data_IF_812988338625
#
_entry.id   IF_812988338625
#
_cell.length_a   1.000
_cell.length_b   1.000
_cell.length_c   1.000
_cell.angle_alpha   90.00
_cell.angle_beta   90.00
_cell.angle_gamma   90.00
#
_symmetry.space_group_name_H-M   'P 1'
#
loop_
_entity.id
_entity.type
_entity.pdbx_description
1 polymer ?
#
# COMPACT_ATOMS: atom_id res chain seq x y z
N UNK A 1 -12.57 -5.76 16.40
CA UNK A 1 -11.19 -5.80 15.55
C UNK A 1 -11.02 -5.88 14.10
N UNK A 2 -12.31 -6.76 13.12
CA UNK A 2 -12.04 -6.79 12.18
C UNK A 2 -12.90 -5.65 11.43
N UNK A 3 -14.19 -5.30 11.61
CA UNK A 3 -14.77 -4.17 11.30
C UNK A 3 -13.42 -2.65 11.59
N UNK A 4 -13.38 -2.52 12.56
CA UNK A 4 -12.25 -1.70 12.64
C UNK A 4 -11.15 -1.79 11.96
N UNK A 5 -10.57 -2.90 11.81
CA UNK A 5 -9.48 -2.96 10.62
C UNK A 5 -9.72 -2.54 9.11
N UNK A 6 -11.12 -2.90 8.73
CA UNK A 6 -11.62 -2.44 7.37
C UNK A 6 -11.86 -0.82 7.54
N UNK A 7 -12.59 -0.07 8.64
CA UNK A 7 -12.32 1.34 8.56
C UNK A 7 -11.18 1.95 8.47
N UNK A 8 -10.09 1.84 8.67
CA UNK A 8 -8.99 1.92 9.15
C UNK A 8 -8.16 1.69 7.21
N UNK A 9 -8.58 0.57 7.14
CA UNK A 9 -8.02 0.09 5.73
C UNK A 9 -8.72 1.12 4.53
N UNK A 10 -10.32 1.33 4.31
CA UNK A 10 -10.43 2.32 3.22
C UNK A 10 -10.20 3.76 4.14
N UNK A 11 -9.70 4.02 5.17
CA UNK A 11 -8.95 5.68 5.13
C UNK A 11 -7.80 5.55 4.99
N UNK A 12 -6.59 4.27 4.88
CA UNK A 12 -5.39 4.57 4.14
C UNK A 12 -5.59 4.23 2.66
N UNK A 13 -6.59 3.57 2.12
CA UNK A 13 -6.59 3.46 0.62
C UNK A 13 -7.19 4.68 0.42
N UNK A 14 -7.79 5.99 0.99
CA UNK A 14 -8.26 7.09 0.21
C UNK A 14 -6.73 8.06 0.93
N UNK A 15 -5.93 8.21 1.55
CA UNK A 15 -4.66 8.85 1.99
C UNK A 15 -3.98 8.52 1.27
N UNK A 16 -3.57 7.13 0.61
CA UNK A 16 -2.93 6.79 -0.58
C UNK A 16 -3.48 7.31 -1.84
N UNK A 17 -4.17 7.47 -2.50
CA UNK A 17 -5.06 7.98 -3.40
C UNK A 17 -4.28 9.67 -3.34
N UNK A 18 -4.54 9.90 -2.78
CA UNK A 18 -3.91 11.47 -2.38
C UNK A 18 -2.21 11.82 -2.63
N UNK A 19 -2.01 10.75 -1.82
CA UNK A 19 -0.31 11.11 -1.37
C UNK A 19 0.13 10.26 -2.67
N UNK A 20 -0.40 9.50 -3.43
CA UNK A 20 0.22 8.84 -5.24
C UNK A 20 0.21 10.07 -6.22
N UNK A 21 -1.26 10.65 -6.06
CA UNK A 21 -2.05 11.54 -6.87
C UNK A 21 -0.11 13.05 -6.71
N UNK A 22 -1.09 13.47 -5.19
CA UNK A 22 -0.01 14.91 -5.39
C UNK A 22 1.51 14.52 -4.98
N UNK A 23 2.29 13.20 -4.78
CA UNK A 23 3.82 12.80 -4.76
C UNK A 23 3.88 12.45 -6.12
N UNK A 24 3.11 12.15 -7.41
CA UNK A 24 3.47 11.97 -8.75
C UNK A 24 3.63 13.81 -9.09
N UNK A 25 3.22 14.45 -9.15
CA UNK A 25 3.09 15.28 -9.32
C UNK A 25 4.69 16.81 -8.69
N UNK A 26 4.57 16.00 -7.34
CA UNK A 26 5.55 16.54 -7.09
C UNK A 26 7.30 15.87 -7.79
N UNK A 27 7.29 14.78 -8.20
CA UNK A 27 8.08 14.34 -8.83
C UNK A 27 8.22 14.58 -10.22
N UNK A 28 6.70 15.03 -10.84
CA UNK A 28 7.07 16.09 -11.77
C UNK A 28 7.58 16.63 -11.66
N UNK A 29 7.93 17.49 -10.91
CA UNK A 29 8.51 19.03 -10.30
C UNK A 29 7.26 19.65 -10.51
N UNK A 30 5.53 19.71 -10.45
CA UNK A 30 4.45 20.22 -10.60
C UNK A 30 4.33 20.92 -9.14
N UNK A 31 4.74 19.97 -7.98
CA UNK A 31 4.34 20.99 -6.56
C UNK A 31 5.59 20.61 -5.97
N UNK A 32 6.27 21.58 -5.30
CA UNK A 32 7.27 21.87 -4.56
C UNK A 32 7.00 20.80 -3.13
N UNK A 33 7.47 21.02 -1.98
CA UNK A 33 7.27 20.04 -0.48
C UNK A 33 6.24 20.78 -0.07
N UNK A 34 5.86 20.28 1.15
CA UNK A 34 4.64 21.12 1.86
C UNK A 34 4.42 20.73 3.30
N UNK A 35 4.64 21.52 4.49
CA UNK A 35 3.86 20.91 5.54
C UNK A 35 2.90 19.73 5.79
N UNK A 36 1.55 20.50 4.81
CA UNK A 36 0.15 19.64 5.10
C UNK A 36 0.67 18.01 4.17
N UNK A 37 1.25 18.06 3.02
CA UNK A 37 1.42 16.55 2.57
C UNK A 37 2.53 15.82 3.25
N UNK A 38 3.08 16.21 4.06
CA UNK A 38 4.21 15.82 4.86
C UNK A 38 3.37 15.00 5.68
N UNK A 39 2.19 15.85 6.92
CA UNK A 39 1.45 15.50 8.01
C UNK A 39 0.65 14.32 7.58
N UNK A 40 0.01 14.27 6.34
CA UNK A 40 -0.87 13.40 6.14
C UNK A 40 0.27 12.42 5.67
N UNK A 41 1.39 12.32 5.15
CA UNK A 41 2.06 11.05 4.74
C UNK A 41 2.66 10.38 6.21
N UNK A 42 2.95 11.38 7.15
CA UNK A 42 2.84 10.99 8.56
C UNK A 42 1.69 10.31 9.15
N UNK A 43 0.31 10.58 8.83
CA UNK A 43 -0.96 9.70 9.14
C UNK A 43 -1.08 8.52 8.72
N UNK A 44 -1.04 8.65 7.62
CA UNK A 44 -0.77 7.10 6.80
C UNK A 44 -0.47 6.67 6.96
N UNK A 45 1.36 6.25 7.46
CA UNK A 45 2.26 5.89 7.59
C UNK A 45 1.68 5.28 9.22
N UNK A 46 1.42 6.12 9.94
CA UNK A 46 0.76 5.36 11.28
C UNK A 46 -0.75 4.80 11.25
N UNK A 47 -1.16 5.06 10.20
CA UNK A 47 -2.92 4.34 9.88
C UNK A 47 -2.13 2.53 9.60
N UNK A 48 -1.09 2.86 8.93
CA UNK A 48 -0.24 1.42 8.29
C UNK A 48 0.26 0.85 9.45
N UNK A 49 0.92 1.38 10.10
CA UNK A 49 1.33 0.59 11.37
C UNK A 49 0.01 0.09 12.20
N UNK A 50 -0.88 0.84 12.78
CA UNK A 50 -2.24 0.16 13.09
C UNK A 50 -2.82 -1.13 12.60
N UNK A 51 -3.14 -0.74 11.13
CA UNK A 51 -3.50 -2.16 10.21
C UNK A 51 -2.58 -2.97 9.90
N UNK A 52 -1.36 -3.09 10.08
CA UNK A 52 0.00 -4.08 10.36
C UNK A 52 -0.53 -5.01 11.76
N UNK A 53 -0.28 -3.80 12.90
CA UNK A 53 -0.70 -4.45 14.24
C UNK A 53 -1.90 -5.25 14.43
N UNK A 54 -3.28 -4.63 13.81
CA UNK A 54 -4.59 -5.79 14.06
C UNK A 54 -3.69 -6.89 12.92
N UNK A 55 -3.14 -6.97 11.66
CA UNK A 55 -3.52 -8.00 11.20
C UNK A 55 -2.09 -9.01 11.60
N UNK A 56 -1.38 -8.34 12.07
CA UNK A 56 -0.49 -9.64 13.12
C UNK A 56 -0.99 -10.23 13.93
N UNK A 57 -2.07 -9.59 14.64
CA UNK A 57 -2.59 -10.45 15.76
C UNK A 57 -3.98 -11.08 15.28
N UNK A 58 -4.56 -11.12 14.31
CA UNK A 58 -5.45 -11.70 13.26
C UNK A 58 -4.49 -13.08 13.07
N UNK A 59 -3.48 -12.80 12.47
CA UNK A 59 -2.77 -13.91 11.71
C UNK A 59 -2.33 -14.75 13.15
N UNK A 60 -1.79 -14.60 13.99
CA UNK A 60 -1.20 -15.00 14.84
C UNK A 60 -2.60 -16.16 15.38
N UNK A 61 -3.80 -15.19 15.99
CA UNK A 61 -4.97 -16.24 16.06
C UNK A 61 -5.28 -17.32 15.20
N UNK A 62 -5.39 -17.13 14.01
CA UNK A 62 -5.28 -18.15 12.73
C UNK A 62 -4.24 -19.24 12.98
N UNK A 63 -3.04 -18.84 12.82
CA UNK A 63 -1.99 -20.19 13.85
C UNK A 63 -2.47 -20.72 14.62
N UNK A 64 -2.74 -20.11 15.81
CA UNK A 64 -3.05 -20.60 17.06
C UNK A 64 -4.45 -21.72 16.82
N UNK A 65 -5.60 -21.26 15.96
CA UNK A 65 -6.53 -21.91 15.64
C UNK A 65 -6.48 -23.00 14.91
N UNK A 66 -5.42 -23.37 13.74
CA UNK A 66 -5.27 -24.69 13.44
C UNK A 66 -4.36 -25.10 14.19
N UNK A 67 -3.35 -24.70 14.86
CA UNK A 67 -2.65 -25.65 15.91
C UNK A 67 -3.61 -26.38 16.65
N UNK A 68 -4.95 -25.90 17.21
CA UNK A 68 -5.52 -26.79 18.08
C UNK A 68 -6.58 -27.72 17.02
N UNK A 69 -6.74 -27.28 15.51
CA UNK A 69 -7.70 -28.18 15.16
C UNK A 69 -6.86 -29.46 14.14
N UNK A 70 -6.08 -29.27 14.59
CA UNK A 70 -4.53 -30.51 13.43
C UNK A 70 -4.69 -30.23 12.07
N UNK A 71 -5.57 -29.20 11.76
CA UNK A 71 -5.54 -29.11 10.25
C UNK A 71 -5.16 -28.20 9.53
N UNK A 72 -4.60 -28.68 8.04
CA UNK A 72 -3.62 -27.71 7.06
C UNK A 72 -4.20 -27.53 5.67
N UNK A 73 -4.24 -25.90 6.08
CA UNK A 73 -5.42 -25.72 4.68
C UNK A 73 -4.04 -24.91 4.23
N UNK A 74 -2.97 -24.96 4.11
CA UNK A 74 -2.43 -24.11 3.41
C UNK A 74 -2.82 -24.22 1.60
N UNK A 75 -2.87 -25.34 0.73
CA UNK A 75 -3.52 -25.37 -0.72
C UNK A 75 -4.60 -24.76 -0.83
N UNK A 76 -5.52 -25.08 0.52
CA UNK A 76 -6.97 -24.76 0.24
C UNK A 76 -7.02 -23.25 0.17
N UNK A 77 -6.22 -22.31 1.08
CA UNK A 77 -6.41 -21.25 1.39
C UNK A 77 -5.27 -20.09 0.64
N UNK A 78 -4.76 -20.34 -0.75
CA UNK A 78 -3.94 -19.92 -1.28
C UNK A 78 -3.83 -18.16 -1.13
N UNK A 79 -5.20 -17.59 -1.60
CA UNK A 79 -5.70 -16.54 -1.38
C UNK A 79 -5.26 -15.65 -0.12
N UNK A 80 -5.40 -16.15 0.74
CA UNK A 80 -5.28 -15.97 2.34
C UNK A 80 -3.64 -15.86 2.26
N UNK A 81 -2.86 -16.43 2.05
CA UNK A 81 -1.25 -16.95 2.23
C UNK A 81 -0.61 -15.68 1.29
N UNK A 82 -1.64 -15.48 -0.03
CA UNK A 82 -1.02 -14.06 -0.75
C UNK A 82 -1.01 -12.73 -0.19
N UNK A 83 -2.52 -12.55 0.11
CA UNK A 83 -2.26 -11.42 1.36
C UNK A 83 -1.20 -11.36 2.32
N UNK A 84 -1.07 -12.67 2.91
CA UNK A 84 0.29 -12.44 4.00
C UNK A 84 1.47 -12.00 3.67
N UNK A 85 1.65 -12.93 2.33
CA UNK A 85 3.23 -12.72 1.76
C UNK A 85 3.14 -10.97 1.26
N UNK A 86 2.47 -10.72 0.45
CA UNK A 86 2.09 -9.42 -0.08
C UNK A 86 2.37 -8.20 1.31
N UNK A 87 1.65 -8.68 2.45
CA UNK A 87 1.91 -7.56 3.24
C UNK A 87 3.58 -7.50 4.13
N UNK A 88 3.42 -8.60 3.93
CA UNK A 88 4.73 -8.77 4.67
C UNK A 88 6.08 -7.74 3.54
N UNK A 89 6.22 -8.12 2.22
CA UNK A 89 6.86 -7.94 1.06
C UNK A 89 6.53 -5.86 0.76
N UNK A 90 5.10 -5.72 1.50
CA UNK A 90 4.96 -4.21 1.08
C UNK A 90 5.61 -3.99 2.50
N UNK A 91 6.00 -4.44 3.67
CA UNK A 91 6.37 -3.82 4.80
C UNK A 91 8.09 -3.52 4.50
N UNK A 92 8.78 -4.29 3.70
CA UNK A 92 9.83 -4.28 3.39
C UNK A 92 10.14 -3.07 1.84
N UNK A 93 9.49 -3.03 1.04
CA UNK A 93 9.08 -1.56 0.20
C UNK A 93 8.61 -0.64 0.58
N UNK A 94 7.95 -0.32 1.76
CA UNK A 94 7.47 0.89 2.53
C UNK A 94 8.78 1.42 3.18
N UNK A 95 9.57 0.46 3.89
CA UNK A 95 10.85 1.33 4.10
C UNK A 95 11.84 1.49 3.50
N UNK A 96 11.98 0.98 2.30
CA UNK A 96 12.41 1.44 1.30
C UNK A 96 12.17 2.91 0.59
N UNK A 97 10.94 3.08 0.69
CA UNK A 97 10.47 4.23 0.32
C UNK A 97 10.89 5.37 0.78
N UNK A 98 10.80 5.11 2.17
CA UNK A 98 10.68 5.79 3.08
C UNK A 98 12.47 6.42 3.18
N UNK A 99 13.25 5.52 2.90
CA UNK A 99 14.61 5.46 3.54
C UNK A 99 15.53 6.56 2.00
N UNK A 100 14.33 6.04 1.05
CA UNK A 100 14.70 6.83 -0.64
C UNK A 100 14.61 8.41 -0.50
N UNK A 101 13.25 8.82 0.38
CA UNK A 101 12.79 10.11 0.02
C UNK A 101 12.89 11.10 1.47
N UNK A 102 13.25 9.91 2.16
CA UNK A 102 13.35 10.67 4.04
C UNK A 102 15.10 10.78 3.82
N UNK A 103 15.95 12.09 3.50
CA UNK A 103 17.29 12.14 4.12
C UNK A 103 17.33 13.55 4.82
N UNK A 104 18.15 13.59 5.72
CA UNK A 104 18.65 15.01 6.52
C UNK A 104 17.80 15.59 7.07
N UNK A 105 16.54 14.87 7.74
CA UNK A 105 15.62 15.77 8.09
C UNK A 105 14.87 17.13 7.45
N UNK A 106 15.48 17.16 6.15
CA UNK A 106 14.31 18.16 5.06
C UNK A 106 13.53 17.32 4.53
N UNK A 107 12.08 17.38 4.58
CA UNK A 107 11.10 16.75 3.69
C UNK A 107 11.84 17.44 2.08
N UNK A 108 11.92 16.40 1.10
CA UNK A 108 11.77 16.68 -0.68
C UNK A 108 13.33 17.80 -0.34
N UNK A 109 14.34 17.27 -0.75
CA UNK A 109 14.85 17.74 -2.02
C UNK A 109 15.37 16.58 -2.61
N UNK A 110 14.33 16.28 -4.14
CA UNK A 110 14.84 15.32 -4.84
C UNK A 110 16.03 15.53 -5.01
N UNK A 111 16.47 14.03 -4.86
CA UNK A 111 17.76 13.58 -4.96
C UNK A 111 18.19 12.62 -5.58
N UNK A 112 19.85 12.35 -5.83
CA UNK A 112 19.67 10.88 -6.76
C UNK A 112 18.77 10.07 -6.84
N UNK A 113 18.18 9.78 -8.00
CA UNK A 113 17.18 8.41 -8.07
C UNK A 113 17.69 7.99 -9.67
N UNK A 114 18.61 6.78 -9.31
CA UNK A 114 19.26 5.60 -10.34
C UNK A 114 17.93 4.59 -10.39
N UNK A 115 18.65 3.46 -11.04
CA UNK A 115 17.93 2.66 -11.72
C UNK A 115 17.28 1.60 -10.04
N UNK A 116 18.03 1.28 -9.32
CA UNK A 116 17.76 0.62 -8.50
C UNK A 116 16.54 0.94 -7.33
N UNK A 117 16.60 2.61 -7.29
CA UNK A 117 15.59 3.38 -6.88
C UNK A 117 14.36 3.17 -7.73
N UNK A 118 14.34 3.44 -9.05
CA UNK A 118 13.30 3.31 -9.88
C UNK A 118 12.36 1.73 -9.61
N UNK A 119 13.37 0.61 -9.73
CA UNK A 119 13.18 -0.59 -9.90
C UNK A 119 12.00 -1.10 -8.37
N UNK A 120 12.81 -0.52 -6.89
CA UNK A 120 12.08 -0.18 -5.66
C UNK A 120 10.54 0.03 -5.79
N UNK A 121 10.75 1.07 -6.36
CA UNK A 121 9.37 2.12 -6.42
C UNK A 121 8.59 1.32 -7.65
N UNK A 122 8.67 0.42 -8.69
CA UNK A 122 8.06 -0.11 -9.21
C UNK A 122 7.58 -1.58 -8.40
N UNK A 123 8.51 -2.23 -7.80
CA UNK A 123 8.16 -3.34 -6.94
C UNK A 123 7.42 -3.27 -5.76
N UNK A 124 7.57 -1.75 -5.23
CA UNK A 124 6.50 -0.94 -4.24
C UNK A 124 4.98 -0.92 -4.97
N UNK A 125 4.66 -0.33 -5.92
CA UNK A 125 3.48 0.07 -6.53
C UNK A 125 2.77 -1.69 -6.96
N UNK A 126 3.57 -2.73 -7.98
CA UNK A 126 2.80 -3.62 -7.79
C UNK A 126 2.47 -4.37 -7.10
N UNK A 127 3.63 -4.81 -5.67
CA UNK A 127 2.73 -5.72 -4.68
C UNK A 127 1.62 -5.04 -3.87
N UNK A 128 2.03 -3.63 -3.87
CA UNK A 128 0.69 -2.59 -3.29
C UNK A 128 -0.53 -3.08 -4.71
N UNK A 129 -0.52 -3.07 -5.52
CA UNK A 129 -1.85 -3.49 -6.12
C UNK A 129 -2.26 -4.99 -6.12
N UNK A 130 -1.22 -6.05 -6.18
CA UNK A 130 -1.38 -7.36 -5.78
C UNK A 130 -2.72 -7.26 -4.32
N UNK A 131 -1.64 -6.54 -3.21
CA UNK A 131 -2.29 -6.42 -2.44
C UNK A 131 -4.00 -5.60 -2.00
N UNK A 132 -3.77 -4.89 -2.65
CA UNK A 132 -5.47 -4.18 -2.29
C UNK A 132 -6.39 -5.30 -3.53
N UNK A 133 -6.24 -5.69 -4.52
CA UNK A 133 -6.53 -6.51 -5.63
C UNK A 133 -7.33 -8.15 -4.56
N UNK A 134 -6.53 -8.64 -3.72
CA UNK A 134 -6.74 -9.48 -3.29
C UNK A 134 -7.24 -9.46 -1.97
N UNK A 135 -7.54 -8.27 -1.29
CA UNK A 135 -8.04 -7.72 0.04
C UNK A 135 -9.72 -7.02 -0.30
N UNK A 136 -9.56 -6.54 -1.56
CA UNK A 136 -10.99 -5.77 -1.77
C UNK A 136 -12.34 -6.92 -1.91
N UNK A 137 -12.46 -8.08 -2.10
CA UNK A 137 -13.54 -8.81 -1.98
C UNK A 137 -13.85 -9.34 0.13
N UNK A 138 -12.70 -9.67 0.29
CA UNK A 138 -12.37 -9.47 1.77
C UNK A 138 -12.79 -8.76 2.53
N UNK A 139 -13.01 -6.97 1.88
CA UNK A 139 -13.16 -5.88 2.75
C UNK A 139 -14.92 -5.64 2.24
N UNK A 140 -15.01 -5.50 1.25
CA UNK A 140 -16.36 -5.63 1.03
C UNK A 140 -17.22 -6.28 1.88
N UNK A 141 -16.75 -7.79 1.98
CA UNK A 141 -17.62 -8.69 3.39
C UNK A 141 -17.68 -8.23 4.78
N UNK A 142 -16.09 -7.64 4.95
CA UNK A 142 -16.10 -6.98 6.53
C UNK A 142 -17.07 -5.75 6.46
N UNK A 143 -17.43 -4.91 6.00
CA UNK A 143 -18.47 -4.05 5.52
C UNK A 143 -19.39 -4.51 5.14
N UNK A 144 -20.02 -5.50 5.32
CA UNK A 144 -21.31 -6.25 5.11
C UNK A 144 -22.26 -5.93 3.30
N UNK A 145 -20.74 -5.45 2.58
CA UNK A 145 -21.67 -5.51 1.31
C UNK A 145 -21.33 -6.82 0.22
N UNK A 146 -22.39 -7.09 0.26
CA UNK A 146 -22.58 -8.66 -0.97
C UNK A 146 -22.43 -7.88 -1.71
N UNK A 147 -21.38 -8.30 -2.69
CA UNK A 147 -20.68 -8.95 -3.53
C UNK A 147 -20.79 -7.99 -4.84
N UNK A 148 -20.73 -6.32 -4.43
CA UNK A 148 -21.27 -5.41 -5.69
C UNK A 148 -20.04 -5.29 -6.66
N UNK A 149 -20.24 -6.05 -7.59
CA UNK A 149 -19.41 -5.82 -8.98
C UNK A 149 -19.12 -5.03 -9.37
N UNK A 150 -19.84 -3.59 -9.28
CA UNK A 150 -19.55 -2.29 -9.90
C UNK A 150 -18.79 -1.71 -8.68
N UNK A 151 -18.88 -2.05 -7.67
CA UNK A 151 -17.40 -1.22 -6.37
C UNK A 151 -16.36 -2.38 -6.48
N UNK A 152 -16.17 -3.55 -7.09
CA UNK A 152 -14.84 -4.70 -7.18
C UNK A 152 -14.52 -3.31 -8.32
N UNK A 153 -15.01 -3.55 -9.82
CA UNK A 153 -14.56 -2.46 -11.09
C UNK A 153 -14.14 -1.65 -10.50
N UNK A 154 -14.65 -0.25 -9.99
CA UNK A 154 -14.77 0.49 -9.31
C UNK A 154 -13.47 0.72 -8.97
N UNK A 155 -12.49 0.11 -7.84
CA UNK A 155 -12.03 -0.21 -7.25
C UNK A 155 -10.75 -0.63 -7.83
N UNK A 156 -10.47 -1.66 -8.98
CA UNK A 156 -10.01 -1.79 -9.70
C UNK A 156 -9.12 -1.13 -11.12
N UNK A 157 -10.65 -0.17 -11.41
CA UNK A 157 -10.00 1.02 -12.02
C UNK A 157 -9.31 1.94 -11.62
N UNK A 158 -9.84 2.26 -10.21
CA UNK A 158 -9.10 3.59 -9.45
C UNK A 158 -7.56 2.83 -9.12
N UNK A 159 -7.51 2.02 -8.79
CA UNK A 159 -6.25 1.43 -8.75
C UNK A 159 -5.49 1.50 -10.21
N UNK A 160 -5.67 0.78 -11.37
CA UNK A 160 -4.91 1.16 -12.07
C UNK A 160 -4.64 2.46 -12.70
N UNK A 161 -5.61 3.57 -12.47
CA UNK A 161 -5.39 4.81 -12.95
C UNK A 161 -3.80 5.41 -12.16
N UNK A 162 -4.35 5.52 -10.71
CA UNK A 162 -3.13 5.37 -9.75
C UNK A 162 -2.09 4.82 -10.23
N UNK A 163 -2.02 3.66 -10.46
CA UNK A 163 -0.75 3.16 -10.90
C UNK A 163 0.36 3.40 -11.83
N UNK A 164 -0.63 3.73 -12.70
CA UNK A 164 -0.48 4.51 -14.64
C UNK A 164 0.12 5.65 -14.16
N UNK A 165 -0.37 6.52 -13.52
CA UNK A 165 0.42 8.45 -12.82
C UNK A 165 1.24 8.00 -12.13
N UNK A 166 1.77 7.36 -10.98
CA UNK A 166 2.40 7.05 -10.09
C UNK A 166 3.67 6.67 -11.23
N UNK A 167 3.70 5.26 -11.49
CA UNK A 167 4.57 4.83 -12.61
C UNK A 167 4.99 5.98 -13.77
N UNK A 168 4.53 6.71 -14.25
CA UNK A 168 5.02 7.60 -15.28
C UNK A 168 5.53 8.85 -14.56
N UNK A 169 5.05 9.31 -12.87
CA UNK A 169 5.88 10.34 -12.11
C UNK A 169 7.23 9.84 -11.72
N UNK A 170 7.55 8.43 -11.54
CA UNK A 170 8.88 7.46 -10.93
C UNK A 170 9.73 7.68 -12.36
N UNK A 171 9.17 7.24 -13.40
CA UNK A 171 10.18 7.29 -14.83
C UNK A 171 10.58 9.08 -15.46
N UNK A 172 9.59 9.89 -14.97
CA UNK A 172 9.98 11.00 -15.53
C UNK A 172 10.92 11.63 -14.47
N UNK A 173 10.68 10.90 -13.06
CA UNK A 173 11.64 11.40 -12.29
C UNK A 173 13.02 10.56 -12.40
N UNK A 174 12.91 9.74 -12.94
CA UNK A 174 14.39 8.65 -13.00
C UNK A 174 15.38 9.29 -14.23
N UNK A 175 14.19 9.90 -15.58
CA UNK A 175 14.76 10.72 -16.47
C UNK A 175 15.50 12.40 -16.52
N UNK A 176 15.12 12.88 -15.16
CA UNK A 176 15.99 13.86 -14.67
C UNK A 176 17.28 13.85 -14.05
N UNK A 177 17.36 12.46 -14.07
CA UNK A 177 19.09 11.88 -13.42
C UNK A 177 19.29 10.55 -14.16
N UNK A 178 19.03 11.03 -15.56
CA UNK A 178 20.20 10.11 -16.03
C UNK A 178 21.12 11.16 -17.32
#
# INVERSE_FOLDING_TARGET
MRRLNSAVTVLIAALFAVHAALGGFQLMGVLGSSPVRKALAWIMLGLVGVHMLISIKLTADTFIALRRSGACYFRENKLFWIRRISGIALMFFILSHLLIFFRNGEPVRLGFFGTAQLITQILLGATLALHILTDLRPLMISLGLKSCKELMLDGLFITSVILLFSGAGFAVYFIRWL
#
